data_IF_465849939643
#
_entry.id   IF_465849939643
#
_cell.length_a   1.000
_cell.length_b   1.000
_cell.length_c   1.000
_cell.angle_alpha   90.00
_cell.angle_beta   90.00
_cell.angle_gamma   90.00
#
_symmetry.space_group_name_H-M   'P 1'
#
loop_
_entity.id
_entity.type
_entity.pdbx_description
1 polymer ?
#
# COMPACT_ATOMS: atom_id res chain seq x y z
N UNK A 1 -50.75 19.30 -34.66
CA UNK A 1 -50.36 19.48 -33.25
C UNK A 1 -48.99 18.50 -33.09
N UNK A 2 -47.53 18.79 -33.22
CA UNK A 2 -46.50 17.93 -32.85
C UNK A 2 -46.28 17.90 -31.19
N UNK A 3 -47.11 16.92 -30.87
CA UNK A 3 -46.35 16.32 -29.58
C UNK A 3 -44.84 16.38 -28.67
N UNK A 4 -44.22 17.00 -28.41
CA UNK A 4 -42.85 17.00 -28.27
C UNK A 4 -42.90 16.31 -26.97
N UNK A 5 -42.42 15.05 -27.15
CA UNK A 5 -41.61 13.86 -25.92
C UNK A 5 -40.49 14.22 -25.41
N UNK A 6 -40.31 14.59 -24.04
CA UNK A 6 -39.45 15.50 -23.20
C UNK A 6 -38.78 13.98 -22.64
N UNK A 7 -38.03 13.27 -23.30
CA UNK A 7 -37.36 12.20 -22.57
C UNK A 7 -36.18 12.74 -21.49
N UNK A 8 -36.96 12.61 -20.12
CA UNK A 8 -35.78 12.65 -19.09
C UNK A 8 -35.24 11.32 -18.68
N UNK A 9 -33.93 11.92 -18.92
CA UNK A 9 -32.93 10.82 -18.60
C UNK A 9 -32.62 11.22 -17.04
N UNK A 10 -33.03 10.67 -16.83
CA UNK A 10 -32.27 10.16 -14.95
C UNK A 10 -30.81 9.14 -14.77
N UNK A 11 -30.37 10.34 -14.69
CA UNK A 11 -28.32 9.87 -14.44
C UNK A 11 -28.32 9.45 -13.11
N UNK A 12 -28.83 8.15 -12.76
CA UNK A 12 -28.50 7.61 -11.48
C UNK A 12 -26.74 7.68 -11.22
N UNK A 13 -26.25 8.77 -10.34
CA UNK A 13 -24.88 8.92 -10.17
C UNK A 13 -24.95 7.78 -8.52
N UNK A 14 -24.55 6.88 -9.14
CA UNK A 14 -24.21 6.03 -8.05
C UNK A 14 -23.10 6.38 -7.65
N UNK A 15 -23.18 6.96 -6.16
CA UNK A 15 -21.95 7.24 -5.51
C UNK A 15 -21.82 5.93 -4.41
N UNK A 16 -21.22 4.94 -4.69
CA UNK A 16 -20.56 4.21 -3.85
C UNK A 16 -20.47 4.74 -2.22
N UNK A 17 -21.10 4.35 -1.79
CA UNK A 17 -20.78 5.14 -0.21
C UNK A 17 -19.83 3.54 0.28
N UNK A 18 -18.88 4.18 1.15
CA UNK A 18 -17.54 3.27 1.11
C UNK A 18 -18.18 2.10 2.44
N UNK A 19 -18.04 0.88 2.09
CA UNK A 19 -18.40 -0.14 3.22
C UNK A 19 -17.92 0.45 4.37
N UNK A 20 -18.91 -0.65 5.58
CA UNK A 20 -18.08 -0.47 6.89
C UNK A 20 -16.84 -1.24 6.67
N UNK A 21 -16.66 -2.43 5.80
CA UNK A 21 -15.40 -3.33 5.90
C UNK A 21 -13.86 -2.64 5.17
N UNK A 22 -14.66 -1.61 4.31
CA UNK A 22 -13.59 -0.91 3.82
C UNK A 22 -13.00 0.12 4.72
N UNK A 23 -13.88 0.81 5.37
CA UNK A 23 -13.89 1.77 6.57
C UNK A 23 -12.61 1.30 7.58
N UNK A 24 -12.98 -0.38 8.05
CA UNK A 24 -12.36 -1.25 8.80
C UNK A 24 -10.60 -1.29 8.48
N UNK A 25 -10.64 -1.40 7.38
CA UNK A 25 -9.59 -1.95 6.78
C UNK A 25 -8.88 -0.27 6.36
N UNK A 26 -9.12 0.40 6.17
CA UNK A 26 -8.50 1.92 5.70
C UNK A 26 -7.95 2.05 6.90
N UNK A 27 -8.30 1.91 8.43
CA UNK A 27 -8.76 2.21 9.63
C UNK A 27 -7.05 1.35 10.03
N UNK A 28 -6.84 -0.46 9.63
CA UNK A 28 -5.71 -1.09 9.53
C UNK A 28 -4.81 -0.52 8.89
N UNK A 29 -4.76 0.24 7.29
CA UNK A 29 -3.82 0.34 6.77
C UNK A 29 -2.89 2.03 7.72
N UNK A 30 -4.05 3.11 8.14
CA UNK A 30 -3.42 4.13 9.12
C UNK A 30 -2.68 3.57 10.28
N UNK A 31 -2.98 3.12 10.83
CA UNK A 31 -2.55 1.64 12.23
C UNK A 31 -1.10 1.73 11.90
N UNK A 32 -1.14 0.65 10.74
CA UNK A 32 0.35 0.16 9.93
C UNK A 32 1.20 1.57 9.80
N UNK A 33 0.61 2.89 9.11
CA UNK A 33 1.86 4.09 9.07
C UNK A 33 2.23 4.72 10.08
N UNK A 34 0.37 4.91 11.39
CA UNK A 34 1.25 5.58 12.63
C UNK A 34 2.06 4.60 13.72
N UNK A 35 2.15 3.43 13.52
CA UNK A 35 2.96 2.26 13.95
C UNK A 35 4.44 2.10 14.19
N UNK A 36 4.60 2.61 12.38
CA UNK A 36 6.37 2.77 12.03
C UNK A 36 6.49 4.17 12.70
N UNK A 37 5.77 5.38 12.30
CA UNK A 37 6.41 6.43 12.62
C UNK A 37 6.79 6.27 13.79
N UNK A 38 5.69 6.70 14.98
CA UNK A 38 5.89 6.23 16.35
C UNK A 38 6.47 4.80 17.11
N UNK A 39 6.82 3.84 16.11
CA UNK A 39 7.83 2.62 16.72
C UNK A 39 7.01 1.80 17.41
N UNK A 40 5.39 1.98 17.49
CA UNK A 40 4.84 1.31 18.39
C UNK A 40 4.87 -0.43 18.29
N UNK A 41 6.05 -1.24 18.47
CA UNK A 41 6.05 -2.67 17.70
C UNK A 41 4.79 -3.56 18.19
N UNK A 42 4.43 -3.19 19.20
CA UNK A 42 2.99 -4.00 19.92
C UNK A 42 2.03 -3.92 18.97
N UNK A 43 1.56 -2.69 18.58
CA UNK A 43 0.45 -2.00 17.88
C UNK A 43 0.72 -2.54 16.29
N UNK A 44 2.08 -2.88 15.38
CA UNK A 44 2.78 -2.78 14.32
C UNK A 44 2.32 -4.22 14.17
N UNK A 45 2.66 -5.22 15.57
CA UNK A 45 2.36 -7.00 15.41
C UNK A 45 0.83 -7.16 15.75
N UNK A 46 0.54 -6.42 15.89
CA UNK A 46 -1.59 -6.40 16.44
C UNK A 46 -2.00 -6.53 15.16
N UNK A 47 -1.64 -5.78 13.53
CA UNK A 47 -2.04 -5.65 13.01
C UNK A 47 -2.06 -7.16 11.66
N UNK A 48 -1.71 -7.92 12.15
CA UNK A 48 -1.09 -9.09 11.23
C UNK A 48 -1.60 -10.53 11.76
N UNK A 49 -2.07 -11.37 11.28
CA UNK A 49 -1.88 -12.69 10.86
C UNK A 49 -1.24 -13.73 10.26
N UNK A 50 -0.52 -14.85 11.14
CA UNK A 50 0.54 -15.51 10.46
C UNK A 50 -0.34 -16.74 10.11
N UNK A 51 0.36 -17.52 9.18
CA UNK A 51 1.86 -17.06 8.60
C UNK A 51 1.72 -15.82 7.86
N UNK A 52 2.96 -15.03 7.39
CA UNK A 52 2.75 -13.29 6.76
C UNK A 52 3.16 -13.92 5.53
N UNK A 53 3.12 -13.28 4.53
CA UNK A 53 3.99 -13.64 3.32
C UNK A 53 4.43 -12.48 2.99
N UNK A 54 6.14 -11.78 3.28
CA UNK A 54 6.61 -10.37 2.86
C UNK A 54 7.51 -10.66 1.83
N UNK A 55 7.54 -9.82 0.88
CA UNK A 55 7.85 -9.96 -0.19
C UNK A 55 7.81 -8.90 -1.02
N UNK A 56 9.17 -8.64 -1.94
CA UNK A 56 8.98 -7.11 -2.61
C UNK A 56 10.45 -7.51 -3.63
N UNK A 57 9.88 -6.95 -5.29
CA UNK A 57 10.66 -6.89 -6.19
C UNK A 57 11.64 -5.49 -6.39
N UNK A 58 12.91 -5.17 -6.96
CA UNK A 58 13.28 -3.65 -7.74
C UNK A 58 12.49 -4.02 -8.91
N UNK A 59 11.69 -2.88 -9.30
CA UNK A 59 11.82 -2.51 -10.70
C UNK A 59 12.97 -2.62 -11.32
N UNK A 60 12.93 -3.27 -12.83
CA UNK A 60 14.15 -3.27 -13.61
C UNK A 60 15.01 -2.32 -14.01
N UNK A 61 14.37 -0.56 -14.11
CA UNK A 61 15.26 0.53 -14.00
C UNK A 61 16.13 0.50 -12.69
N UNK A 62 15.45 0.16 -11.54
CA UNK A 62 16.23 0.40 -10.27
C UNK A 62 17.45 -1.10 -10.54
N UNK A 63 17.19 -1.79 -10.22
CA UNK A 63 17.50 -3.25 -10.37
C UNK A 63 19.01 -3.18 -11.40
N UNK A 64 18.87 -2.56 -13.01
CA UNK A 64 19.99 -1.87 -13.77
C UNK A 64 21.01 -1.50 -12.74
N UNK A 65 20.54 -0.43 -12.22
CA UNK A 65 21.39 0.56 -11.05
C UNK A 65 21.80 0.07 -10.38
N UNK A 66 21.32 -1.20 -9.66
CA UNK A 66 21.80 -2.20 -8.58
C UNK A 66 23.00 -2.96 -9.07
N UNK A 67 22.50 -3.59 -10.61
CA UNK A 67 23.62 -4.45 -11.14
C UNK A 67 25.13 -3.58 -11.31
N UNK A 68 24.94 -2.33 -12.00
CA UNK A 68 26.32 -1.97 -12.10
C UNK A 68 27.19 -2.03 -11.10
N UNK A 69 26.26 -1.67 -9.99
CA UNK A 69 27.17 -2.00 -8.45
C UNK A 69 27.50 -3.04 -7.87
N UNK A 70 26.29 -3.77 -8.08
CA UNK A 70 26.89 -5.60 -7.75
C UNK A 70 26.00 -6.14 -8.70
N UNK A 71 27.03 -6.46 -9.46
CA UNK A 71 26.57 -7.78 -10.64
C UNK A 71 25.92 -9.36 -10.04
N UNK A 72 25.92 -9.21 -8.54
CA UNK A 72 25.64 -10.16 -7.76
C UNK A 72 24.01 -9.89 -7.12
N UNK A 73 22.98 -8.81 -7.36
CA UNK A 73 22.21 -8.12 -6.93
C UNK A 73 21.30 -8.66 -6.99
N UNK A 74 20.41 -9.15 -6.00
CA UNK A 74 19.23 -10.17 -6.11
C UNK A 74 18.30 -9.16 -6.74
N UNK A 75 17.40 -9.70 -7.46
CA UNK A 75 16.55 -9.16 -7.94
C UNK A 75 15.00 -9.20 -7.26
N UNK A 76 14.64 -10.17 -6.18
CA UNK A 76 13.79 -10.51 -5.53
C UNK A 76 13.87 -10.43 -4.03
N UNK A 77 13.36 -10.07 -3.26
CA UNK A 77 13.73 -10.73 -2.14
C UNK A 77 12.28 -11.17 -1.16
N UNK A 78 12.49 -12.22 0.13
CA UNK A 78 11.68 -11.59 1.21
C UNK A 78 12.65 -11.30 2.29
N UNK A 79 11.02 -11.01 2.93
CA UNK A 79 11.92 -10.45 4.48
C UNK A 79 10.79 -10.62 5.26
N UNK A 80 11.22 -10.57 6.41
CA UNK A 80 10.59 -10.94 8.14
C UNK A 80 9.62 -9.31 8.33
N UNK A 81 8.44 -9.00 8.50
CA UNK A 81 7.93 -7.66 9.05
C UNK A 81 8.11 -8.20 10.39
N UNK A 82 8.35 -8.42 11.31
CA UNK A 82 8.46 -8.50 12.46
C UNK A 82 10.15 -8.28 12.42
N UNK A 83 11.27 -7.97 11.53
CA UNK A 83 12.27 -7.59 11.65
C UNK A 83 12.44 -6.02 10.97
N UNK A 84 11.79 -6.02 9.92
CA UNK A 84 10.95 -4.95 9.44
C UNK A 84 11.22 -4.05 10.68
N UNK A 85 9.75 -3.70 11.56
CA UNK A 85 10.17 -2.66 12.47
C UNK A 85 10.91 -2.88 13.62
N UNK A 86 11.68 -4.24 13.57
CA UNK A 86 12.41 -3.46 14.51
C UNK A 86 13.86 -2.77 14.25
N UNK A 87 13.66 -3.14 12.90
CA UNK A 87 15.01 -2.37 12.13
C UNK A 87 15.06 -0.64 12.43
N UNK A 88 13.79 -0.11 12.58
CA UNK A 88 13.82 1.33 13.35
C UNK A 88 14.85 1.58 14.05
N UNK A 89 15.38 2.33 14.65
CA UNK A 89 16.28 2.73 15.41
C UNK A 89 15.64 4.33 16.23
N UNK A 90 15.24 5.16 15.52
CA UNK A 90 14.43 6.22 15.74
C UNK A 90 13.47 6.47 15.12
N UNK A 91 12.92 7.46 15.55
CA UNK A 91 11.43 7.73 14.97
C UNK A 91 10.90 9.00 13.57
N UNK A 92 12.37 8.30 12.56
CA UNK A 92 12.36 9.15 11.98
C UNK A 92 12.22 8.74 10.70
N UNK A 93 11.52 7.48 10.33
CA UNK A 93 10.87 6.96 9.47
C UNK A 93 8.98 6.70 9.47
N UNK A 94 8.72 7.26 8.46
CA UNK A 94 7.53 7.25 7.83
C UNK A 94 7.14 6.41 6.48
N UNK A 95 5.73 6.06 6.88
CA UNK A 95 5.31 5.66 5.15
C UNK A 95 3.93 6.00 4.62
N UNK A 96 3.81 6.14 3.86
CA UNK A 96 2.37 7.29 3.15
C UNK A 96 2.02 6.08 1.78
N UNK A 97 0.60 6.04 1.52
CA UNK A 97 -0.34 5.64 1.26
C UNK A 97 -0.77 6.47 -0.16
N UNK A 98 -0.49 6.12 -1.17
CA UNK A 98 -1.55 6.85 -1.91
C UNK A 98 -2.24 6.27 -2.82
N UNK A 99 -3.81 6.54 -3.74
CA UNK A 99 -4.52 5.91 -4.75
C UNK A 99 -4.87 4.67 -4.26
N UNK A 100 -5.57 4.34 -3.16
CA UNK A 100 -6.04 3.45 -2.31
C UNK A 100 -6.98 2.70 -3.33
N UNK A 101 -6.82 1.40 -3.73
CA UNK A 101 -8.38 0.75 -3.92
C UNK A 101 -8.05 -0.91 -2.95
N UNK A 102 -9.34 -0.72 -2.07
CA UNK A 102 -10.00 -2.02 -1.38
C UNK A 102 -11.01 -2.81 -2.02
N UNK A 103 -10.91 -4.10 -2.51
CA UNK A 103 -12.02 -4.93 -2.93
C UNK A 103 -12.08 -6.16 -1.78
N UNK A 104 -13.40 -6.42 -1.66
CA UNK A 104 -13.87 -7.35 -0.10
C UNK A 104 -14.85 -7.33 -0.69
N UNK A 105 -15.36 -9.03 0.37
CA UNK A 105 -16.55 -9.57 0.55
C UNK A 105 -16.93 -10.01 1.97
N UNK A 106 -16.40 -9.31 2.85
CA UNK A 106 -16.90 -8.82 3.90
C UNK A 106 -15.92 -10.26 5.33
N UNK A 107 -14.71 -10.76 4.32
CA UNK A 107 -14.12 -12.16 4.53
C UNK A 107 -12.57 -11.95 4.29
N UNK A 108 -12.41 -11.59 2.94
CA UNK A 108 -11.34 -11.36 2.73
C UNK A 108 -11.01 -10.34 1.62
N UNK A 109 -10.11 -9.88 1.88
CA UNK A 109 -9.83 -8.18 1.04
C UNK A 109 -8.43 -8.35 0.54
N UNK A 110 -8.34 -7.50 -0.69
CA UNK A 110 -6.94 -6.75 -1.21
C UNK A 110 -6.58 -5.32 -1.06
N UNK A 111 -5.82 -4.85 -0.86
CA UNK A 111 -5.31 -3.40 -0.77
C UNK A 111 -4.37 -3.23 -1.89
N UNK A 112 -4.36 -2.41 -2.68
CA UNK A 112 -3.69 -1.75 -3.63
C UNK A 112 -3.46 -0.32 -3.80
N UNK A 113 -2.36 -0.14 -3.65
CA UNK A 113 -2.04 1.65 -3.15
C UNK A 113 -0.59 1.68 -3.86
N UNK A 114 -0.51 3.34 -3.93
CA UNK A 114 1.12 3.32 -4.24
C UNK A 114 1.17 3.75 -2.87
N UNK A 115 2.34 3.67 -2.57
CA UNK A 115 3.64 3.36 -1.06
C UNK A 115 4.84 4.61 -1.60
N UNK A 116 5.56 5.19 -0.12
CA UNK A 116 6.39 5.76 -0.40
C UNK A 116 7.17 5.83 1.43
N UNK A 117 8.20 5.17 1.44
CA UNK A 117 8.85 5.00 2.67
C UNK A 117 10.24 6.33 2.47
N UNK A 118 10.12 6.95 4.00
CA UNK A 118 10.77 8.10 3.86
C UNK A 118 11.31 7.84 5.21
N UNK A 119 12.45 8.49 5.47
CA UNK A 119 13.57 8.55 6.07
C UNK A 119 14.15 9.91 6.68
N UNK A 120 13.85 10.49 7.74
CA UNK A 120 14.72 12.09 8.13
C UNK A 120 14.04 13.16 6.92
N UNK A 121 12.38 12.91 6.55
CA UNK A 121 12.00 13.91 5.69
C UNK A 121 12.29 13.66 4.25
N UNK A 122 13.10 12.69 3.96
CA UNK A 122 13.70 12.36 2.77
C UNK A 122 12.92 10.74 2.17
N UNK A 123 12.81 10.57 1.06
CA UNK A 123 12.13 9.61 0.04
C UNK A 123 13.16 9.05 0.18
N UNK A 124 13.69 7.62 0.40
CA UNK A 124 14.37 6.54 0.17
C UNK A 124 13.58 5.81 -1.40
N UNK A 125 12.69 5.62 -0.71
CA UNK A 125 11.80 4.39 -2.33
C UNK A 125 10.62 4.46 -2.40
N UNK A 126 9.77 4.03 -3.58
CA UNK A 126 8.61 3.66 -3.98
C UNK A 126 8.10 2.98 -4.36
N UNK A 127 6.40 2.92 -4.68
CA UNK A 127 6.25 1.70 -5.39
C UNK A 127 4.88 1.90 -5.44
N UNK A 128 4.39 0.21 -5.95
CA UNK A 128 3.15 -0.27 -5.68
C UNK A 128 3.14 -1.03 -4.72
N UNK A 129 2.08 -1.18 -4.00
CA UNK A 129 2.10 -2.02 -2.91
C UNK A 129 0.87 -2.86 -2.85
N UNK A 130 0.41 -4.20 -2.44
CA UNK A 130 -0.71 -5.24 -2.22
C UNK A 130 -0.76 -5.83 -1.23
N UNK A 131 -1.60 -5.86 -0.20
CA UNK A 131 -1.88 -6.63 0.75
C UNK A 131 -3.09 -7.33 0.53
N UNK A 132 -3.39 -8.34 1.11
CA UNK A 132 -4.50 -9.26 1.08
C UNK A 132 -4.65 -9.23 2.68
N UNK A 133 -5.66 -9.73 2.83
CA UNK A 133 -6.23 -9.49 4.80
C UNK A 133 -7.12 -9.76 4.56
N UNK A 134 -7.29 -10.34 5.73
CA UNK A 134 -8.45 -11.97 5.49
C UNK A 134 -9.35 -11.16 7.79
N UNK A 135 -10.40 -11.16 7.62
CA UNK A 135 -11.65 -10.82 8.71
C UNK A 135 -11.43 -11.77 9.86
N UNK A 136 -10.60 -11.98 10.70
CA UNK A 136 -10.85 -12.96 11.95
C UNK A 136 -11.59 -12.21 13.16
N UNK A 137 -12.51 -13.07 13.56
CA UNK A 137 -13.11 -12.86 14.84
C UNK A 137 -13.82 -11.45 14.75
N UNK A 138 -14.30 -10.97 13.69
CA UNK A 138 -14.96 -9.51 12.98
C UNK A 138 -13.56 -8.33 13.03
N UNK A 139 -12.07 -8.77 13.32
CA UNK A 139 -11.13 -7.94 12.72
C UNK A 139 -10.37 -8.33 11.42
N UNK A 140 -10.18 -7.09 10.91
CA UNK A 140 -9.20 -7.40 9.61
C UNK A 140 -7.77 -7.65 10.14
N UNK A 141 -6.95 -8.57 9.24
CA UNK A 141 -6.01 -8.65 9.56
C UNK A 141 -4.94 -9.25 8.52
N UNK A 142 -3.74 -8.46 8.34
CA UNK A 142 -3.12 -8.42 7.19
C UNK A 142 -2.33 -9.76 7.06
N UNK A 143 -2.64 -10.27 6.05
CA UNK A 143 -1.25 -12.46 5.76
C UNK A 143 -0.50 -12.05 5.07
N UNK A 144 -0.80 -10.66 4.12
CA UNK A 144 0.55 -10.79 3.23
C UNK A 144 1.12 -9.31 2.62
N UNK A 145 2.06 -9.01 2.16
CA UNK A 145 2.45 -7.97 1.72
C UNK A 145 3.38 -7.82 0.84
N UNK A 146 3.27 -7.53 -0.43
CA UNK A 146 3.49 -7.60 -1.85
C UNK A 146 4.31 -6.42 -2.46
N UNK A 147 5.52 -6.05 -2.84
CA UNK A 147 6.09 -4.34 -3.17
C UNK A 147 6.46 -4.49 -3.93
N UNK A 148 6.49 -3.72 -4.91
CA UNK A 148 7.84 -3.23 -5.80
C UNK A 148 8.29 -1.86 -5.67
N UNK A 149 9.73 -1.93 -5.79
CA UNK A 149 10.51 -0.47 -5.56
C UNK A 149 11.21 0.12 -6.45
N UNK A 150 11.09 1.31 -6.43
CA UNK A 150 12.07 2.19 -7.22
C UNK A 150 12.79 2.96 -5.98
N UNK A 151 13.71 3.05 -6.00
CA UNK A 151 14.99 3.90 -5.54
C UNK A 151 15.02 5.31 -5.29
N UNK A 152 14.65 6.10 -4.81
CA UNK A 152 14.37 7.66 -5.10
C UNK A 152 16.00 7.95 -5.49
N UNK A 153 16.65 7.79 -5.23
CA UNK A 153 18.43 7.91 -5.03
C UNK A 153 18.73 8.15 -6.86
N UNK A 154 17.33 6.97 -7.39
CA UNK A 154 17.60 6.98 -8.52
C UNK A 154 16.74 7.42 -9.93
N UNK A 155 15.27 7.61 -9.27
CA UNK A 155 14.59 7.53 -9.48
C UNK A 155 13.53 8.28 -9.18
N UNK A 156 13.02 9.75 -9.29
CA UNK A 156 11.88 10.29 -8.16
C UNK A 156 10.60 9.78 -8.17
N UNK A 157 9.87 10.04 -7.28
CA UNK A 157 8.32 9.62 -7.47
C UNK A 157 7.71 9.98 -8.68
N UNK A 158 7.31 10.40 -9.49
CA UNK A 158 6.34 10.76 -10.20
C UNK A 158 5.36 11.95 -9.09
N UNK A 159 4.51 13.36 -9.59
CA UNK A 159 3.67 13.34 -8.72
C UNK A 159 2.40 12.84 -9.07
N UNK A 160 1.41 12.85 -7.86
CA UNK A 160 0.51 12.07 -7.89
C UNK A 160 -1.06 12.22 -9.21
N UNK A 161 -0.65 13.07 -9.88
CA UNK A 161 -1.53 13.92 -11.32
C UNK A 161 -0.86 12.74 -12.02
N UNK A 162 0.80 12.51 -12.26
CA UNK A 162 1.12 11.63 -13.86
C UNK A 162 0.71 10.35 -13.42
N UNK A 163 0.56 9.59 -11.82
CA UNK A 163 0.79 8.47 -11.46
C UNK A 163 -1.22 8.30 -11.71
N UNK A 164 -2.14 9.12 -12.06
CA UNK A 164 -3.41 8.79 -11.99
C UNK A 164 -3.71 8.88 -13.19
N UNK A 165 -2.77 9.07 -14.13
CA UNK A 165 -3.40 9.22 -15.50
C UNK A 165 -2.96 8.14 -16.45
N UNK A 166 -3.34 6.80 -15.72
CA UNK A 166 -3.11 5.90 -16.70
C UNK A 166 -4.54 4.63 -16.67
#
# INVERSE_FOLDING_TARGET
MKKLLLLLIVSFNFSFAQTKDETEILKVMNDFMESIKTRNEPKYLSLFQEPVLWTGIYKDRTQAKRLEKNPKAEYYFADDYKAFIKGFKDDKSEEKFDNIKIVEDGGVASANFDYSFWYDGKMENWGKEIWTLMKINGIWKITSVTFSMDLAKYFPQPSLNERTKK
#
